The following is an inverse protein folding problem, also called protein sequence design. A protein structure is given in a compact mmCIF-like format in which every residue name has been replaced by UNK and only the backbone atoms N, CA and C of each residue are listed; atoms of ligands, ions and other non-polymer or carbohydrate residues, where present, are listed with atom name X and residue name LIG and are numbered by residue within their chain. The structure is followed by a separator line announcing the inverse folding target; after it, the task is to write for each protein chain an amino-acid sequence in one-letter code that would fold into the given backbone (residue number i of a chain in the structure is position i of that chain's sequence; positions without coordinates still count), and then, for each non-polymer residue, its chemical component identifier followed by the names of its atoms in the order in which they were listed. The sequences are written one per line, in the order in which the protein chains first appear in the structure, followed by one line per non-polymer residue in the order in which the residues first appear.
data_IF_027914511410
#
_entry.id   IF_027914511410
#
_cell.length_a   1.000
_cell.length_b   1.000
_cell.length_c   1.000
_cell.angle_alpha   90.00
_cell.angle_beta   90.00
_cell.angle_gamma   90.00
#
_symmetry.space_group_name_H-M   'P 1'
#
loop_
_entity.id
_entity.type
_entity.pdbx_description
1 polymer ?
#
# COMPACT_ATOMS: atom_id res chain seq x y z
N UNK A 1 38.39 -37.98 44.50
CA UNK A 1 38.45 -38.72 43.34
C UNK A 1 36.89 -37.92 42.55
N UNK A 2 36.37 -37.26 41.81
CA UNK A 2 34.97 -36.71 41.38
C UNK A 2 35.31 -36.81 39.99
N UNK A 3 34.93 -37.67 39.15
CA UNK A 3 34.67 -37.55 37.31
C UNK A 3 33.77 -36.54 37.25
N UNK A 4 34.51 -35.63 36.42
CA UNK A 4 33.54 -34.74 35.47
C UNK A 4 33.09 -35.33 33.95
N UNK A 5 31.87 -35.18 34.29
CA UNK A 5 31.32 -35.96 32.90
C UNK A 5 30.59 -34.70 32.28
N UNK A 6 31.27 -33.86 31.16
CA UNK A 6 31.00 -32.89 30.46
C UNK A 6 30.05 -33.41 29.55
N UNK A 7 28.59 -32.58 29.33
CA UNK A 7 28.01 -33.58 28.23
C UNK A 7 28.18 -33.37 26.58
N UNK A 8 28.02 -34.19 25.81
CA UNK A 8 28.02 -33.91 24.46
C UNK A 8 27.06 -34.00 23.35
N UNK A 9 26.02 -33.45 24.40
CA UNK A 9 24.65 -33.50 24.12
C UNK A 9 24.08 -32.17 23.27
N UNK A 10 24.73 -31.12 23.85
CA UNK A 10 24.03 -29.59 22.93
C UNK A 10 25.12 -29.37 21.51
N UNK A 11 25.59 -29.89 21.40
CA UNK A 11 26.41 -29.60 19.56
C UNK A 11 25.75 -30.64 18.87
N UNK A 12 24.56 -31.62 18.91
CA UNK A 12 24.10 -32.61 17.89
C UNK A 12 22.89 -31.88 17.64
N UNK A 13 21.94 -30.66 18.47
CA UNK A 13 20.69 -30.18 18.42
C UNK A 13 21.01 -28.84 17.66
N UNK A 14 21.73 -28.41 17.38
CA UNK A 14 22.39 -27.10 16.94
C UNK A 14 22.55 -27.49 14.94
N UNK A 15 23.04 -28.58 14.88
CA UNK A 15 23.67 -29.14 13.48
C UNK A 15 22.49 -29.75 13.08
N UNK A 16 21.04 -30.35 13.57
CA UNK A 16 20.18 -31.13 13.02
C UNK A 16 19.28 -29.39 12.68
N UNK A 17 19.17 -28.82 13.62
CA UNK A 17 18.69 -27.89 13.31
C UNK A 17 18.66 -26.72 12.19
N UNK A 18 19.72 -26.93 11.94
CA UNK A 18 20.78 -25.94 10.74
C UNK A 18 20.53 -27.14 9.87
N UNK A 19 20.77 -28.43 9.85
CA UNK A 19 20.24 -29.37 8.68
C UNK A 19 18.92 -29.01 7.86
N UNK A 20 17.28 -29.02 8.70
CA UNK A 20 16.26 -28.83 8.76
C UNK A 20 16.24 -27.04 8.22
N UNK A 21 16.74 -26.39 8.28
CA UNK A 21 16.37 -25.18 8.22
C UNK A 21 17.11 -25.23 6.53
N UNK A 22 18.23 -25.81 6.45
CA UNK A 22 18.81 -26.07 5.10
C UNK A 22 18.08 -26.84 3.96
N UNK A 23 17.34 -27.85 4.91
CA UNK A 23 16.94 -28.89 3.71
C UNK A 23 15.44 -27.92 3.50
N UNK A 24 14.76 -27.30 4.50
CA UNK A 24 13.29 -26.22 4.08
C UNK A 24 13.90 -25.68 3.27
N UNK A 25 15.53 -24.96 3.43
CA UNK A 25 15.80 -23.62 2.05
C UNK A 25 15.89 -24.08 0.74
N UNK A 26 16.25 -26.18 0.76
CA UNK A 26 16.82 -26.38 -0.39
C UNK A 26 15.61 -26.69 -1.37
N UNK A 27 14.27 -27.23 -0.26
CA UNK A 27 13.52 -28.02 -0.86
C UNK A 27 12.40 -26.72 -1.54
N UNK A 28 12.74 -25.64 -0.94
CA UNK A 28 11.97 -24.14 -1.57
C UNK A 28 12.90 -24.07 -2.69
N UNK A 29 13.64 -24.71 -2.99
CA UNK A 29 14.35 -23.84 -4.65
C UNK A 29 14.36 -24.88 -5.24
N UNK A 30 13.60 -26.20 -5.51
CA UNK A 30 13.17 -27.14 -6.36
C UNK A 30 12.31 -27.31 -7.20
N UNK A 31 10.58 -26.23 -6.80
CA UNK A 31 9.34 -25.35 -7.11
C UNK A 31 10.05 -24.94 -8.62
N UNK A 32 10.07 -25.88 -9.72
CA UNK A 32 9.92 -25.62 -11.10
C UNK A 32 9.63 -24.21 -11.20
N UNK A 33 10.11 -22.94 -12.25
CA UNK A 33 9.74 -22.19 -12.32
C UNK A 33 8.20 -21.56 -12.12
N UNK A 34 8.25 -21.27 -11.03
CA UNK A 34 6.51 -20.45 -10.64
C UNK A 34 6.93 -19.34 -10.57
N UNK A 35 6.08 -18.03 -11.17
CA UNK A 35 6.09 -16.81 -11.40
C UNK A 35 5.18 -15.64 -10.61
N UNK A 36 5.63 -14.85 -10.18
CA UNK A 36 5.51 -13.93 -9.34
C UNK A 36 3.71 -13.59 -9.27
N UNK A 37 3.40 -13.85 -8.18
CA UNK A 37 1.42 -13.59 -8.37
C UNK A 37 1.30 -14.90 -9.27
N UNK A 38 1.44 -15.91 -9.32
CA UNK A 38 1.52 -16.79 -9.92
C UNK A 38 0.25 -16.78 -10.95
N UNK A 39 -1.26 -16.77 -10.50
CA UNK A 39 -2.47 -16.62 -11.65
C UNK A 39 -2.61 -15.99 -12.47
N UNK A 40 -1.90 -14.70 -12.33
CA UNK A 40 -1.97 -13.87 -13.74
C UNK A 40 -0.80 -14.61 -15.02
N UNK A 41 0.07 -14.60 -14.67
CA UNK A 41 0.96 -15.56 -15.55
C UNK A 41 0.44 -17.02 -15.80
N UNK A 42 0.08 -17.65 -15.10
CA UNK A 42 -1.16 -18.84 -15.43
C UNK A 42 -2.24 -18.63 -16.56
N UNK A 43 -2.46 -18.01 -16.07
CA UNK A 43 -3.44 -17.15 -16.84
C UNK A 43 -3.13 -16.78 -18.38
N UNK A 44 -2.28 -15.87 -18.54
CA UNK A 44 -1.91 -15.32 -19.86
C UNK A 44 -0.88 -16.13 -20.24
N UNK A 45 0.01 -16.92 -19.74
CA UNK A 45 1.36 -17.51 -20.20
C UNK A 45 1.99 -16.44 -20.31
N UNK A 46 2.42 -15.66 -19.75
CA UNK A 46 3.19 -14.41 -19.50
C UNK A 46 3.94 -14.61 -18.73
N UNK A 47 5.43 -14.13 -18.53
CA UNK A 47 6.34 -14.10 -17.58
C UNK A 47 5.92 -12.75 -16.62
N UNK A 48 6.41 -12.20 -15.56
CA UNK A 48 6.21 -11.15 -14.49
C UNK A 48 6.77 -9.92 -14.89
N UNK A 49 7.95 -9.68 -16.08
CA UNK A 49 8.16 -8.88 -16.46
C UNK A 49 7.62 -8.25 -17.44
N UNK A 50 6.94 -8.82 -18.41
CA UNK A 50 5.86 -8.46 -19.09
C UNK A 50 4.22 -7.67 -18.80
N UNK A 51 4.29 -8.01 -17.77
CA UNK A 51 3.08 -7.28 -16.38
C UNK A 51 3.96 -6.19 -15.41
N UNK A 52 4.79 -6.22 -15.80
CA UNK A 52 5.36 -5.58 -14.17
C UNK A 52 6.63 -5.01 -14.45
N UNK A 53 6.60 -4.03 -14.40
CA UNK A 53 8.00 -3.10 -14.33
C UNK A 53 9.53 -3.90 -13.46
N UNK A 54 10.50 -4.52 -14.64
CA UNK A 54 11.55 -5.42 -13.59
C UNK A 54 10.89 -6.34 -12.69
N UNK A 55 9.41 -7.06 -13.26
CA UNK A 55 9.15 -8.20 -12.85
C UNK A 55 8.67 -7.94 -11.29
N UNK A 56 8.37 -6.92 -10.96
CA UNK A 56 7.91 -6.66 -8.97
C UNK A 56 6.57 -6.32 -9.70
N UNK A 57 5.33 -6.14 -8.33
CA UNK A 57 4.54 -5.56 -8.19
C UNK A 57 5.04 -4.11 -7.24
N UNK A 58 3.80 -2.89 -7.76
CA UNK A 58 3.16 -2.67 -8.37
C UNK A 58 3.32 -2.21 -9.95
N UNK A 59 3.92 -1.30 -9.85
CA UNK A 59 4.29 -1.13 -11.40
C UNK A 59 4.35 -1.61 -12.52
N UNK A 60 2.90 -1.72 -12.98
CA UNK A 60 2.70 -2.26 -14.54
C UNK A 60 3.09 -1.69 -15.54
N UNK A 61 3.70 -2.44 -16.18
CA UNK A 61 3.68 -2.13 -17.85
C UNK A 61 2.68 -1.33 -18.45
N UNK A 62 3.13 -1.06 -20.00
CA UNK A 62 1.63 -1.19 -20.56
C UNK A 62 0.99 -2.43 -21.69
N UNK A 63 1.62 -3.32 -21.27
CA UNK A 63 0.78 -4.56 -20.69
C UNK A 63 0.02 -5.36 -19.98
N UNK A 64 0.53 -4.84 -18.90
CA UNK A 64 -0.22 -5.34 -17.63
C UNK A 64 -1.28 -4.32 -17.11
N UNK A 65 -0.88 -3.08 -17.34
CA UNK A 65 -2.15 -1.72 -17.52
C UNK A 65 -3.08 -2.30 -18.71
N UNK A 66 -3.05 -2.64 -20.04
CA UNK A 66 -3.68 -3.10 -20.76
C UNK A 66 -4.55 -4.66 -20.32
N UNK A 67 -3.85 -5.58 -19.41
CA UNK A 67 -4.59 -6.85 -18.87
C UNK A 67 -5.22 -5.68 -17.61
N UNK A 68 -4.89 -5.27 -16.98
CA UNK A 68 -5.65 -4.79 -15.60
C UNK A 68 -7.14 -4.15 -16.50
N UNK A 69 -6.74 -2.94 -17.43
CA UNK A 69 -7.94 -2.18 -18.15
C UNK A 69 -8.97 -3.28 -18.62
N UNK A 70 -8.46 -4.45 -19.31
CA UNK A 70 -9.33 -5.88 -19.83
C UNK A 70 -9.90 -6.77 -18.72
N UNK A 71 -10.17 -6.13 -17.71
CA UNK A 71 -10.78 -6.82 -16.45
C UNK A 71 -10.40 -7.99 -15.66
N UNK A 72 -9.03 -8.20 -16.16
CA UNK A 72 -8.35 -9.54 -15.96
C UNK A 72 -8.79 -10.45 -16.81
N UNK A 73 -9.95 -10.17 -17.76
CA UNK A 73 -10.09 -11.36 -18.65
C UNK A 73 -8.84 -12.20 -19.57
N UNK A 74 -7.88 -11.43 -20.17
CA UNK A 74 -7.44 -11.67 -20.87
C UNK A 74 -6.22 -12.94 -20.50
N UNK A 75 -6.35 -14.28 -21.66
CA UNK A 75 -5.90 -15.54 -21.43
C UNK A 75 -6.68 -16.78 -21.12
N UNK A 76 -6.67 -17.09 -20.40
CA UNK A 76 -7.17 -19.09 -19.85
C UNK A 76 -7.48 -18.90 -18.49
N UNK A 77 -9.33 -19.24 -18.18
CA UNK A 77 -9.26 -20.05 -16.88
C UNK A 77 -8.25 -20.71 -16.33
N UNK A 78 -7.61 -20.14 -15.02
CA UNK A 78 -7.09 -21.21 -14.30
C UNK A 78 -7.06 -21.50 -13.17
N UNK A 79 -6.35 -21.95 -12.02
CA UNK A 79 -6.86 -22.15 -10.76
C UNK A 79 -6.20 -20.61 -10.11
N UNK A 80 -7.38 -19.60 -9.70
CA UNK A 80 -7.43 -18.43 -9.44
C UNK A 80 -6.92 -18.22 -7.76
N UNK A 81 -5.73 -18.96 -7.57
CA UNK A 81 -5.61 -18.60 -6.04
C UNK A 81 -3.85 -18.65 -6.59
N UNK A 82 -3.49 -17.44 -4.94
CA UNK A 82 -1.99 -17.62 -5.03
C UNK A 82 -1.62 -16.58 -3.40
N UNK A 83 -0.81 -16.91 -2.68
CA UNK A 83 -0.61 -16.28 -1.66
C UNK A 83 0.67 -15.57 -1.73
N UNK A 84 1.38 -14.92 -0.77
CA UNK A 84 2.49 -14.36 -0.45
C UNK A 84 2.92 -13.90 1.24
N UNK A 85 4.20 -14.02 1.32
CA UNK A 85 3.94 -13.81 2.48
C UNK A 85 6.00 -13.08 2.74
N UNK A 86 5.62 -11.88 3.94
CA UNK A 86 6.46 -11.17 4.27
C UNK A 86 7.00 -11.18 5.75
N UNK A 87 8.48 -11.62 5.67
CA UNK A 87 8.80 -11.42 7.01
C UNK A 87 10.19 -10.55 6.61
N UNK A 88 10.58 -9.39 8.34
CA UNK A 88 11.28 -8.50 8.00
C UNK A 88 12.18 -8.52 9.69
N UNK A 89 12.83 -7.62 9.88
CA UNK A 89 13.85 -7.01 10.69
C UNK A 89 13.52 -4.97 10.57
N UNK A 90 12.68 -4.73 11.43
CA UNK A 90 12.74 -3.46 11.19
C UNK A 90 13.75 -3.13 12.52
N UNK A 91 14.59 -2.00 12.94
CA UNK A 91 15.51 -1.26 13.73
C UNK A 91 15.11 -0.04 13.36
N UNK A 92 14.28 0.95 14.46
CA UNK A 92 14.37 2.08 14.26
C UNK A 92 15.35 3.21 15.69
N UNK A 93 15.80 4.07 14.86
CA UNK A 93 16.60 4.54 16.13
C UNK A 93 16.30 4.51 17.36
N UNK A 94 15.19 5.38 18.00
CA UNK A 94 14.66 5.31 18.95
C UNK A 94 14.23 4.28 19.02
N UNK A 95 14.53 3.65 20.58
CA UNK A 95 13.30 2.53 20.89
C UNK A 95 12.45 2.74 21.64
N UNK A 96 12.68 3.59 22.22
CA UNK A 96 11.77 4.57 23.36
C UNK A 96 10.90 5.75 23.41
N UNK A 97 9.93 6.02 23.60
CA UNK A 97 9.54 7.41 24.02
C UNK A 97 10.19 8.03 25.01
N UNK A 98 9.80 9.22 25.45
CA UNK A 98 10.14 10.52 26.38
C UNK A 98 10.02 9.40 27.91
N UNK A 99 8.79 8.64 27.85
CA UNK A 99 8.37 7.95 29.18
C UNK A 99 9.44 6.66 29.24
N UNK A 100 9.74 6.00 28.29
CA UNK A 100 10.50 4.84 28.38
C UNK A 100 10.09 3.95 28.08
N UNK A 101 8.77 3.83 27.19
CA UNK A 101 8.31 2.79 26.99
C UNK A 101 8.79 2.40 25.21
N UNK A 102 8.55 1.10 25.07
CA UNK A 102 8.76 0.53 24.04
C UNK A 102 8.07 1.21 22.76
N UNK A 103 8.90 2.17 21.53
CA UNK A 103 7.77 2.17 20.31
C UNK A 103 7.53 1.60 19.48
N UNK A 104 8.43 0.35 19.15
CA UNK A 104 8.38 -0.81 18.53
C UNK A 104 8.23 -2.02 19.30
N UNK A 105 7.47 -2.91 18.71
CA UNK A 105 6.82 -4.74 19.94
C UNK A 105 8.47 -5.05 19.79
N UNK A 106 8.93 -5.23 18.44
CA UNK A 106 10.39 -6.12 17.90
C UNK A 106 11.41 -5.30 17.89
N UNK A 107 11.89 -4.26 18.08
CA UNK A 107 13.36 -3.28 17.42
C UNK A 107 14.34 -4.26 17.07
N UNK A 108 14.76 -4.66 16.25
CA UNK A 108 16.46 -5.00 15.50
C UNK A 108 15.35 -6.27 15.86
N UNK A 109 14.45 -7.38 16.14
CA UNK A 109 14.51 -8.53 15.89
C UNK A 109 13.56 -9.21 14.73
N UNK A 110 13.85 -10.11 14.19
CA UNK A 110 13.10 -11.00 13.08
C UNK A 110 11.64 -10.78 13.33
N UNK A 111 11.13 -10.84 12.58
CA UNK A 111 9.59 -10.87 12.61
C UNK A 111 8.71 -11.86 11.57
N UNK A 112 7.98 -12.19 11.62
CA UNK A 112 6.47 -12.80 10.69
C UNK A 112 6.01 -11.24 10.35
N UNK A 113 5.81 -10.72 9.69
CA UNK A 113 5.07 -9.65 9.31
C UNK A 113 3.44 -9.83 9.09
N UNK A 114 3.32 -10.20 7.97
CA UNK A 114 2.06 -10.29 7.13
C UNK A 114 2.23 -11.85 6.04
N UNK A 115 0.68 -12.29 6.21
CA UNK A 115 0.58 -13.08 4.59
C UNK A 115 -0.59 -12.39 4.06
N UNK A 116 -0.62 -12.86 2.75
CA UNK A 116 -1.95 -12.59 1.82
C UNK A 116 -2.15 -13.71 1.40
N UNK A 117 -3.46 -14.38 0.99
CA UNK A 117 -4.21 -14.92 -0.32
C UNK A 117 -4.86 -14.44 -1.10
N UNK A 118 -4.74 -14.76 -2.16
CA UNK A 118 -5.18 -13.98 -3.38
C UNK A 118 -6.46 -14.93 -4.06
N UNK A 119 -7.84 -14.15 -4.69
CA UNK A 119 -8.32 -15.07 -5.31
C UNK A 119 -7.97 -14.02 -6.65
N UNK A 120 -8.15 -14.31 -7.68
CA UNK A 120 -7.59 -13.76 -9.03
C UNK A 120 -8.00 -14.22 -10.19
N UNK A 121 -8.47 -13.58 -11.09
CA UNK A 121 -8.52 -13.84 -12.62
C UNK A 121 -9.99 -13.64 -13.49
N UNK A 122 -9.59 -14.44 -14.42
CA UNK A 122 -10.69 -14.68 -15.35
C UNK A 122 -12.00 -15.22 -14.90
N UNK A 123 -13.31 -14.43 -14.74
CA UNK A 123 -14.54 -15.39 -14.22
C UNK A 123 -15.35 -15.32 -15.39
N UNK A 124 -15.82 -14.80 -16.56
CA UNK A 124 -16.09 -14.26 -17.35
C UNK A 124 -15.53 -14.17 -18.71
N UNK A 125 -15.32 -14.31 -20.21
CA UNK A 125 -15.03 -13.16 -20.63
C UNK A 125 -15.05 -11.77 -20.87
N UNK A 126 -16.03 -11.25 -20.55
CA UNK A 126 -16.29 -10.08 -20.04
C UNK A 126 -15.89 -9.37 -18.14
N UNK A 127 -15.76 -10.23 -17.62
CA UNK A 127 -15.81 -10.10 -15.90
C UNK A 127 -14.53 -11.08 -15.66
N UNK A 128 -13.80 -10.37 -14.49
CA UNK A 128 -12.33 -10.56 -13.78
C UNK A 128 -12.36 -10.03 -12.58
N UNK A 129 -11.86 -10.23 -11.77
CA UNK A 129 -11.28 -9.32 -10.41
C UNK A 129 -9.78 -10.41 -9.81
N UNK A 130 -9.84 -9.54 -8.52
CA UNK A 130 -8.83 -9.34 -7.89
C UNK A 130 -9.28 -9.16 -6.33
N UNK A 131 -9.00 -10.24 -5.84
CA UNK A 131 -9.40 -10.15 -4.41
C UNK A 131 -8.29 -10.88 -3.35
N UNK A 132 -8.08 -10.14 -2.39
CA UNK A 132 -6.77 -9.89 -1.58
C UNK A 132 -7.45 -10.32 -0.02
N UNK A 133 -7.11 -11.09 1.08
CA UNK A 133 -7.33 -11.43 2.17
C UNK A 133 -5.65 -11.16 2.86
N UNK A 134 -5.76 -10.06 4.04
CA UNK A 134 -4.21 -10.22 4.61
C UNK A 134 -4.12 -10.59 5.78
N UNK A 135 -3.27 -11.58 6.51
CA UNK A 135 -3.28 -11.68 8.10
C UNK A 135 -2.08 -10.53 7.89
N UNK A 136 -2.24 -9.53 8.88
CA UNK A 136 -1.23 -9.04 9.54
C UNK A 136 -0.82 -9.55 11.37
N UNK A 137 0.47 -9.70 11.21
CA UNK A 137 0.82 -10.25 12.84
C UNK A 137 0.70 -9.32 13.98
N UNK A 138 1.04 -8.08 13.26
CA UNK A 138 1.00 -6.71 14.45
C UNK A 138 0.00 -5.66 13.93
N UNK A 139 -1.39 -5.73 14.36
CA UNK A 139 -2.28 -5.04 13.39
C UNK A 139 -2.98 -4.34 14.94
N UNK A 140 -3.30 -4.58 15.45
CA UNK A 140 -3.43 -3.54 17.15
C UNK A 140 -2.85 -4.33 18.00
N UNK A 141 -3.22 -3.33 19.18
CA UNK A 141 -2.64 -3.80 21.03
C UNK A 141 -4.33 -3.75 21.35
N UNK A 142 -3.97 -5.05 21.73
CA UNK A 142 -5.44 -5.35 23.01
C UNK A 142 -5.31 -4.23 24.42
N UNK A 143 -6.02 -4.39 25.34
CA UNK A 143 -6.10 -3.16 26.77
C UNK A 143 -5.10 -3.64 27.41
N UNK A 144 -4.57 -4.38 27.55
CA UNK A 144 -3.25 -4.79 28.21
C UNK A 144 -1.99 -4.62 27.56
N UNK A 145 -2.03 -3.93 26.26
CA UNK A 145 -0.94 -3.34 25.17
C UNK A 145 -0.13 -4.59 24.61
N UNK A 146 -0.92 -6.11 24.68
CA UNK A 146 0.01 -6.85 23.49
C UNK A 146 -0.71 -7.12 22.32
N UNK A 147 0.17 -6.86 21.43
CA UNK A 147 -0.32 -7.13 19.90
C UNK A 147 -1.04 -8.40 19.72
N UNK A 148 -1.84 -8.44 19.04
CA UNK A 148 -2.68 -9.14 18.20
C UNK A 148 -2.91 -9.08 16.28
N UNK A 149 -2.82 -10.87 16.12
CA UNK A 149 -2.90 -10.84 14.46
C UNK A 149 -4.48 -10.75 14.13
N UNK A 150 -4.48 -10.05 12.84
CA UNK A 150 -5.87 -9.94 12.21
C UNK A 150 -6.11 -10.37 10.72
N UNK A 151 -7.02 -11.17 10.52
CA UNK A 151 -7.40 -11.49 9.04
C UNK A 151 -8.48 -10.73 8.54
N UNK A 152 -8.44 -9.86 7.61
CA UNK A 152 -8.81 -9.00 7.49
C UNK A 152 -9.40 -8.65 5.29
N UNK A 153 -10.68 -8.62 5.03
CA UNK A 153 -10.26 -8.17 3.26
C UNK A 153 -9.32 -7.26 3.06
N UNK A 154 -8.60 -7.33 2.54
CA UNK A 154 -7.90 -6.48 1.66
C UNK A 154 -8.02 -6.13 0.55
N UNK A 155 -7.22 -5.10 -0.60
CA UNK A 155 -7.80 -4.96 -1.83
C UNK A 155 -8.95 -5.64 -2.78
N UNK A 156 -9.34 -5.12 -2.80
CA UNK A 156 -10.44 -5.93 -3.97
C UNK A 156 -11.41 -5.25 -5.51
N UNK A 157 -10.88 -5.30 -6.31
CA UNK A 157 -11.26 -5.17 -7.42
C UNK A 157 -11.68 -6.13 -8.67
N UNK A 158 -13.12 -6.21 -8.84
CA UNK A 158 -13.69 -6.64 -9.76
C UNK A 158 -14.20 -6.03 -11.03
N UNK A 159 -13.98 -6.44 -11.89
CA UNK A 159 -14.58 -5.38 -13.46
C UNK A 159 -15.01 -6.04 -14.14
N UNK A 160 -15.96 -5.18 -15.09
CA UNK A 160 -16.97 -5.88 -16.19
C UNK A 160 -16.07 -4.82 -17.14
N UNK A 161 -15.82 -5.28 -18.16
CA UNK A 161 -15.39 -4.99 -19.66
C UNK A 161 -15.93 -5.24 -20.50
N UNK A 162 -16.10 -4.32 -21.77
CA UNK A 162 -16.38 -4.63 -22.99
C UNK A 162 -14.99 -3.29 -23.85
N UNK A 163 -14.85 -3.76 -25.16
CA UNK A 163 -13.64 -3.56 -26.18
C UNK A 163 -14.36 -3.77 -27.99
N UNK A 164 -14.57 -2.43 -28.01
CA UNK A 164 -14.98 -2.12 -29.21
C UNK A 164 -13.36 -1.67 -30.09
N UNK A 165 -13.23 -2.17 -30.94
CA UNK A 165 -12.47 -2.13 -32.01
C UNK A 165 -12.64 -2.09 -33.60
N UNK A 166 -11.98 -0.89 -34.26
CA UNK A 166 -12.41 -0.55 -35.62
C UNK A 166 -10.68 -0.02 -36.06
N UNK A 167 -10.48 0.23 -37.50
CA UNK A 167 -9.40 0.55 -38.18
C UNK A 167 -9.26 2.05 -37.70
N UNK A 168 -9.95 2.96 -36.70
CA UNK A 168 -9.29 4.00 -36.12
C UNK A 168 -9.92 3.90 -34.85
N UNK A 169 -10.38 3.20 -34.08
CA UNK A 169 -10.77 3.28 -32.80
C UNK A 169 -10.62 1.99 -31.74
N UNK A 170 -9.71 2.20 -30.68
CA UNK A 170 -9.81 1.07 -29.91
C UNK A 170 -9.80 1.89 -28.53
N UNK A 171 -11.65 1.23 -28.10
CA UNK A 171 -12.09 1.78 -26.89
C UNK A 171 -11.78 0.39 -26.06
N UNK A 172 -11.51 1.03 -24.83
CA UNK A 172 -12.04 -0.42 -23.44
C UNK A 172 -12.49 0.86 -23.02
N UNK A 173 -14.38 0.19 -22.69
CA UNK A 173 -15.32 0.86 -22.04
C UNK A 173 -15.35 -0.63 -20.42
N UNK A 174 -15.27 0.07 -19.08
CA UNK A 174 -15.49 -0.73 -18.02
C UNK A 174 -16.12 -0.40 -16.96
N UNK A 175 -16.65 -1.33 -16.52
CA UNK A 175 -17.55 -0.84 -14.96
C UNK A 175 -16.38 -1.35 -14.18
N UNK A 176 -16.26 -0.85 -12.90
CA UNK A 176 -15.74 -1.43 -11.41
C UNK A 176 -16.69 -0.98 -9.90
N UNK A 177 -16.06 -2.55 -8.96
CA UNK A 177 -16.23 -2.95 -7.68
C UNK A 177 -14.78 -2.63 -7.45
N UNK A 178 -14.88 -2.00 -6.08
CA UNK A 178 -13.76 -2.44 -5.37
C UNK A 178 -13.82 -1.41 -4.10
N UNK A 179 -12.99 -1.73 -3.01
CA UNK A 179 -13.17 -1.55 -1.44
C UNK A 179 -11.85 -0.72 -0.92
N UNK A 180 -11.14 -0.10 -1.84
CA UNK A 180 -9.83 1.03 -1.41
C UNK A 180 -10.09 2.07 -2.65
N UNK A 181 -9.84 3.25 -1.81
CA UNK A 181 -10.11 4.49 -3.02
C UNK A 181 -8.69 4.09 -3.82
N UNK A 182 -9.02 4.46 -5.02
CA UNK A 182 -8.06 4.30 -6.22
C UNK A 182 -7.02 2.71 -6.51
N UNK A 183 -7.77 1.60 -5.60
CA UNK A 183 -6.84 0.44 -5.88
C UNK A 183 -7.08 -0.06 -7.68
N UNK A 184 -8.28 0.37 -7.84
CA UNK A 184 -8.59 0.24 -9.79
C UNK A 184 -7.32 1.25 -10.57
N UNK A 185 -7.60 2.30 -9.89
CA UNK A 185 -5.72 3.06 -11.10
C UNK A 185 -4.82 1.98 -11.61
N UNK A 186 -4.78 1.89 -12.90
CA UNK A 186 -3.54 0.91 -13.42
C UNK A 186 -1.99 1.66 -13.43
N UNK A 187 -2.32 2.99 -13.45
CA UNK A 187 -0.51 3.01 -13.05
C UNK A 187 -0.17 3.51 -11.86
N UNK A 188 -0.94 3.31 -10.87
CA UNK A 188 -0.22 2.84 -9.51
C UNK A 188 0.40 4.06 -9.02
N UNK A 189 0.22 5.43 -9.34
CA UNK A 189 0.52 6.09 -8.94
C UNK A 189 -0.44 7.43 -7.81
N UNK A 190 -1.76 6.95 -7.89
CA UNK A 190 -2.54 7.24 -7.54
C UNK A 190 -2.59 6.53 -5.84
N UNK A 191 -3.70 7.36 -4.82
CA UNK A 191 -2.91 7.43 -3.21
C UNK A 191 -3.13 5.53 -2.68
N UNK A 192 -4.17 4.62 -3.10
CA UNK A 192 -3.92 3.48 -2.66
C UNK A 192 -3.15 2.88 -2.70
N UNK A 193 -1.81 2.74 -3.59
CA UNK A 193 -0.45 2.40 -3.36
C UNK A 193 0.81 3.49 -2.32
N UNK A 194 1.09 3.23 -1.96
CA UNK A 194 1.80 4.21 -0.94
C UNK A 194 3.66 4.13 -2.00
N UNK A 195 4.58 4.76 -1.71
CA UNK A 195 6.19 4.34 -2.01
C UNK A 195 7.06 4.88 -0.65
N UNK A 196 7.94 3.90 -0.11
CA UNK A 196 8.25 2.64 -1.07
C UNK A 196 6.48 1.81 -1.06
N UNK A 197 6.37 0.52 -1.71
CA UNK A 197 5.29 -0.19 -1.33
C UNK A 197 5.28 -1.37 -0.74
N UNK A 198 6.31 -1.83 0.26
CA UNK A 198 6.92 -2.11 1.62
C UNK A 198 7.57 -1.54 2.16
N UNK A 199 6.42 -1.66 3.30
CA UNK A 199 7.51 -0.81 4.35
C UNK A 199 7.03 -1.71 6.11
N UNK A 200 7.95 -1.63 6.49
CA UNK A 200 7.75 -1.97 8.49
C UNK A 200 5.94 -1.71 8.51
N UNK A 201 5.33 -2.41 8.99
CA UNK A 201 4.51 -2.50 9.71
C UNK A 201 4.39 -2.18 11.56
N UNK A 202 5.40 -2.19 12.14
CA UNK A 202 5.74 -2.28 12.85
C UNK A 202 6.87 -0.78 13.58
N UNK A 203 7.18 -0.10 12.79
CA UNK A 203 7.41 1.57 12.52
C UNK A 203 6.55 1.99 13.33
N UNK A 204 6.97 2.73 14.36
CA UNK A 204 6.29 4.14 14.83
C UNK A 204 6.00 4.62 13.69
N UNK A 205 5.87 4.99 12.33
CA UNK A 205 5.76 5.45 11.42
C UNK A 205 6.09 5.05 9.87
N UNK A 206 5.18 3.95 10.01
CA UNK A 206 4.75 2.96 8.52
C UNK A 206 4.73 3.33 7.42
N UNK A 207 5.89 4.60 6.89
CA UNK A 207 4.94 5.99 5.74
C UNK A 207 5.30 7.11 6.78
N UNK A 208 4.36 8.18 5.91
CA UNK A 208 4.30 9.48 6.60
C UNK A 208 3.33 9.27 7.42
N UNK A 209 3.24 9.70 8.84
CA UNK A 209 2.19 9.80 10.06
C UNK A 209 0.86 10.74 9.33
N UNK A 210 0.92 11.59 8.47
CA UNK A 210 -0.14 12.81 8.04
C UNK A 210 -0.17 12.41 6.75
N UNK A 211 -1.29 11.82 5.90
CA UNK A 211 -1.67 12.10 4.88
C UNK A 211 -2.88 12.36 4.44
N UNK A 212 -3.48 13.13 3.08
CA UNK A 212 -4.81 12.77 2.88
C UNK A 212 -5.56 11.91 2.74
N UNK A 213 -6.98 12.08 2.44
CA UNK A 213 -7.71 10.83 3.47
C UNK A 213 -7.77 10.10 1.69
N UNK A 214 -7.24 10.85 0.94
CA UNK A 214 -7.45 9.32 -0.23
C UNK A 214 -6.36 8.45 -0.47
N UNK A 215 -4.76 9.11 0.37
CA UNK A 215 -4.07 7.86 1.18
C UNK A 215 -4.20 6.94 1.81
N UNK A 216 -5.23 6.15 1.49
CA UNK A 216 -5.75 5.11 2.20
C UNK A 216 -6.41 4.90 3.71
N UNK A 217 -6.59 6.40 4.10
CA UNK A 217 -7.68 6.45 4.75
C UNK A 217 -9.09 5.96 5.15
N UNK A 218 -9.58 5.42 4.12
CA UNK A 218 -10.88 4.57 3.75
C UNK A 218 -10.57 3.96 3.28
N UNK A 219 -9.16 3.07 3.14
CA UNK A 219 -9.23 1.85 2.47
C UNK A 219 -9.59 0.51 3.72
N UNK A 220 -10.38 -0.75 2.62
CA UNK A 220 -11.04 -1.29 3.50
C UNK A 220 -12.62 -1.28 3.81
N UNK A 221 -12.51 -0.03 4.31
CA UNK A 221 -14.00 0.73 4.49
C UNK A 221 -14.68 1.72 4.05
N UNK A 222 -14.22 1.66 2.42
CA UNK A 222 -15.31 2.01 1.20
C UNK A 222 -15.52 1.21 0.64
N UNK A 223 -16.55 1.19 -0.28
CA UNK A 223 -17.05 0.34 -1.60
C UNK A 223 -17.18 1.80 -2.63
N UNK A 224 -16.03 1.42 -3.74
CA UNK A 224 -16.50 2.16 -4.77
C UNK A 224 -17.21 1.64 -5.88
N UNK A 225 -17.67 2.28 -6.55
CA UNK A 225 -18.50 1.83 -7.77
C UNK A 225 -18.15 2.74 -8.98
N UNK A 226 -17.82 1.97 -10.09
CA UNK A 226 -17.59 3.53 -11.17
C UNK A 226 -17.50 2.95 -12.53
N UNK A 227 -17.36 3.73 -13.74
CA UNK A 227 -16.97 3.77 -14.78
C UNK A 227 -15.70 3.76 -15.20
N UNK A 228 -15.00 3.68 -16.02
CA UNK A 228 -13.83 4.16 -17.14
C UNK A 228 -13.84 3.73 -18.35
N UNK A 229 -12.82 4.99 -19.01
CA UNK A 229 -12.66 4.22 -20.29
C UNK A 229 -10.79 4.43 -20.62
N UNK A 230 -11.06 3.44 -21.64
CA UNK A 230 -9.32 3.89 -22.22
C UNK A 230 -9.74 3.97 -23.77
N UNK A 231 -9.09 5.25 -24.36
CA UNK A 231 -9.53 5.40 -25.67
C UNK A 231 -7.52 5.43 -26.54
N UNK A 232 -7.85 4.32 -27.49
CA UNK A 232 -7.26 5.03 -28.65
C UNK A 232 -5.31 5.05 -27.63
N UNK A 233 -5.24 4.02 -26.30
CA UNK A 233 -4.38 3.78 -25.85
C UNK A 233 -3.14 4.95 -25.58
N UNK A 234 -4.60 5.80 -25.68
CA UNK A 234 -3.76 7.22 -25.21
C UNK A 234 -4.73 7.98 -24.19
N UNK A 235 -5.83 7.98 -24.27
CA UNK A 235 -6.77 8.63 -23.01
C UNK A 235 -7.69 7.79 -21.93
N UNK A 236 -6.97 8.12 -20.95
CA UNK A 236 -7.67 7.28 -19.85
C UNK A 236 -8.81 7.88 -18.66
N UNK A 237 -9.95 8.16 -18.85
CA UNK A 237 -10.68 8.62 -17.51
C UNK A 237 -11.48 7.94 -16.91
N UNK A 238 -12.21 8.21 -15.79
CA UNK A 238 -12.94 7.29 -14.99
C UNK A 238 -13.65 7.98 -13.72
N UNK A 239 -14.77 7.60 -13.07
CA UNK A 239 -15.45 8.55 -12.60
C UNK A 239 -16.29 7.47 -11.39
N UNK A 240 -15.94 7.70 -9.82
CA UNK A 240 -16.52 6.31 -9.58
C UNK A 240 -17.14 7.39 -8.00
N UNK A 241 -18.07 6.74 -7.74
CA UNK A 241 -19.02 6.68 -6.21
C UNK A 241 -18.58 5.97 -5.32
N UNK A 242 -18.15 6.37 -3.92
CA UNK A 242 -17.87 5.19 -3.30
C UNK A 242 -19.11 5.86 -1.79
N UNK A 243 -19.41 5.04 -0.96
CA UNK A 243 -19.96 4.67 0.12
C UNK A 243 -19.08 3.75 0.98
N UNK A 244 -20.19 3.79 2.27
CA UNK A 244 -19.60 3.17 3.52
C UNK A 244 -19.56 1.69 2.83
N UNK A 245 -18.27 0.82 3.21
CA UNK A 245 -18.39 -0.94 3.10
C UNK A 245 -19.50 -1.59 4.43
N UNK A 246 -20.78 -1.74 4.15
CA UNK A 246 -21.18 -1.82 5.21
C UNK A 246 -22.32 -2.71 4.71
N UNK A 247 -23.62 -3.48 5.54
CA UNK A 247 -24.88 -3.92 4.80
C UNK A 247 -23.94 -5.16 4.09
N UNK A 248 -25.03 -4.76 2.73
CA UNK A 248 -24.81 -5.81 1.70
C UNK A 248 -23.14 -5.84 1.07
N UNK A 249 -22.36 -4.68 1.64
CA UNK A 249 -20.87 -4.36 1.35
C UNK A 249 -19.42 -5.05 2.34
N UNK A 250 -20.63 -5.81 3.81
CA UNK A 250 -19.63 -5.71 4.53
C UNK A 250 -18.99 -6.82 4.16
N UNK A 251 -18.69 -7.96 3.37
CA UNK A 251 -17.62 -8.41 3.17
C UNK A 251 -16.70 -7.76 2.15
N UNK A 252 -16.54 -6.69 1.81
CA UNK A 252 -15.26 -5.45 1.12
C UNK A 252 -15.01 -5.07 2.46
N UNK A 253 -15.28 -5.09 3.60
CA UNK A 253 -14.61 -4.11 4.25
C UNK A 253 -13.61 -4.90 5.40
N UNK A 254 -12.64 -4.13 6.04
CA UNK A 254 -11.65 -4.75 6.95
C UNK A 254 -12.07 -5.45 8.30
N UNK A 255 -13.54 -5.48 8.24
CA UNK A 255 -13.99 -6.49 8.98
C UNK A 255 -14.24 -5.02 10.54
N UNK A 256 -14.37 -3.57 9.78
CA UNK A 256 -14.26 -2.82 10.47
C UNK A 256 -16.02 -2.42 11.58
N UNK A 257 -16.52 -2.19 11.95
CA UNK A 257 -17.65 -2.15 12.68
C UNK A 257 -17.71 -0.76 13.84
N UNK A 258 -19.23 -0.68 13.45
CA UNK A 258 -19.70 0.64 14.62
C UNK A 258 -19.61 0.27 15.79
N UNK A 259 -19.13 0.67 17.25
CA UNK A 259 -19.06 0.36 18.34
C UNK A 259 -18.05 -1.02 18.85
N UNK A 260 -16.93 -0.82 18.01
CA UNK A 260 -15.27 -2.05 18.08
C UNK A 260 -14.34 -0.22 17.83
N UNK A 261 -13.97 -0.60 19.07
CA UNK A 261 -12.91 0.66 19.02
C UNK A 261 -11.22 0.07 18.82
N UNK A 262 -11.25 -1.65 18.29
CA UNK A 262 -9.93 -2.04 17.22
C UNK A 262 -9.97 -2.01 16.02
N UNK A 263 -11.17 -1.62 15.61
CA UNK A 263 -11.47 -1.49 13.83
C UNK A 263 -13.00 -1.03 13.53
N UNK A 264 -12.43 0.55 14.28
CA UNK A 264 -14.11 1.66 14.21
C UNK A 264 -14.45 1.34 12.47
N UNK A 265 -15.47 1.85 11.84
CA UNK A 265 -15.94 1.60 10.66
C UNK A 265 -16.09 3.47 10.99
N UNK A 266 -15.43 3.61 9.28
CA UNK A 266 -15.57 5.26 8.83
C UNK A 266 -17.03 5.42 7.85
N UNK A 267 -18.08 6.03 8.60
CA UNK A 267 -19.33 6.35 8.04
C UNK A 267 -19.15 7.77 7.42
N UNK A 268 -19.34 7.34 5.58
CA UNK A 268 -19.28 8.24 4.77
C UNK A 268 -20.76 8.56 5.01
N UNK A 269 -21.43 9.98 4.31
CA UNK A 269 -22.70 10.46 3.89
C UNK A 269 -23.09 10.13 2.52
N UNK A 270 -24.12 9.53 2.20
CA UNK A 270 -23.93 9.15 0.67
C UNK A 270 -23.25 8.90 -0.50
N UNK A 271 -22.94 9.44 -1.30
CA UNK A 271 -22.47 9.18 -2.31
C UNK A 271 -21.21 10.05 -2.23
N UNK A 272 -19.67 9.80 -2.66
CA UNK A 272 -19.16 10.45 -2.29
C UNK A 272 -18.24 10.09 -4.15
N UNK A 273 -17.99 11.42 -4.64
CA UNK A 273 -17.38 11.25 -6.11
C UNK A 273 -15.76 11.13 -5.98
N UNK A 274 -15.21 10.40 -6.57
CA UNK A 274 -13.67 10.55 -7.65
C UNK A 274 -13.98 10.64 -9.01
N UNK A 275 -12.84 11.10 -9.68
CA UNK A 275 -12.64 11.44 -11.32
C UNK A 275 -11.14 11.52 -10.95
N UNK A 276 -10.85 10.56 -12.08
CA UNK A 276 -9.63 11.21 -12.85
C UNK A 276 -9.45 10.74 -14.27
N UNK A 277 -8.40 11.73 -14.77
CA UNK A 277 -8.23 11.36 -16.57
C UNK A 277 -7.07 11.45 -16.41
N UNK A 278 -6.20 10.76 -17.48
CA UNK A 278 -4.68 10.40 -17.59
C UNK A 278 -4.56 10.06 -19.49
N UNK A 279 -3.26 10.71 -19.68
CA UNK A 279 -2.85 10.86 -20.79
C UNK A 279 -1.51 9.92 -20.67
N UNK A 280 -1.35 8.93 -21.69
CA UNK A 280 -0.60 8.41 -22.51
C UNK A 280 0.26 8.19 -23.30
N UNK A 281 1.57 7.97 -23.02
CA UNK A 281 2.18 7.98 -24.68
C UNK A 281 3.29 6.89 -24.79
N UNK A 282 3.13 5.84 -25.40
CA UNK A 282 4.18 5.02 -25.43
C UNK A 282 5.31 4.83 -26.84
N UNK A 283 6.75 4.75 -26.57
CA UNK A 283 7.40 5.14 -27.73
C UNK A 283 8.42 4.39 -27.95
N UNK A 284 8.71 3.41 -28.48
CA UNK A 284 10.01 2.11 -28.32
C UNK A 284 10.18 1.47 -27.00
N UNK A 285 10.81 1.43 -26.17
CA UNK A 285 10.84 1.17 -24.87
C UNK A 285 10.45 1.86 -24.21
N UNK A 286 9.74 3.29 -24.16
CA UNK A 286 9.47 4.03 -23.42
C UNK A 286 8.02 4.35 -23.19
N UNK A 287 7.40 4.77 -21.67
CA UNK A 287 6.24 4.69 -21.88
C UNK A 287 6.08 6.13 -20.60
N UNK A 288 5.02 7.17 -20.77
CA UNK A 288 5.00 8.30 -20.40
C UNK A 288 3.44 8.33 -19.75
N UNK A 289 2.92 8.76 -18.89
CA UNK A 289 1.83 9.16 -18.45
C UNK A 289 1.50 10.37 -17.65
N UNK A 290 0.63 11.08 -18.03
CA UNK A 290 0.55 12.28 -16.95
C UNK A 290 -1.08 12.63 -16.92
N UNK A 291 -1.10 12.55 -15.44
CA UNK A 291 -2.54 12.43 -14.87
C UNK A 291 -3.00 13.83 -13.85
N UNK A 292 -4.72 13.77 -13.89
CA UNK A 292 -5.04 14.61 -12.79
C UNK A 292 -6.62 14.02 -11.85
N UNK A 293 -6.39 13.93 -10.63
CA UNK A 293 -7.85 13.66 -9.86
C UNK A 293 -8.65 14.39 -9.21
N UNK A 294 -9.62 13.86 -8.86
CA UNK A 294 -10.04 14.72 -7.63
C UNK A 294 -10.88 13.39 -6.71
N UNK A 295 -11.12 13.89 -5.80
CA UNK A 295 -12.00 12.89 -4.44
C UNK A 295 -12.67 13.79 -3.35
N UNK A 296 -13.99 13.61 -3.24
CA UNK A 296 -14.79 14.52 -2.35
C UNK A 296 -15.76 13.84 -1.41
N UNK A 297 -14.96 13.50 0.02
CA UNK A 297 -15.90 12.91 1.16
C UNK A 297 -16.10 13.47 1.95
N UNK A 298 -17.70 12.76 2.16
CA UNK A 298 -17.90 13.26 3.34
C UNK A 298 -17.86 12.56 4.75
N UNK A 299 -17.66 12.62 5.76
CA UNK A 299 -17.31 11.90 6.96
C UNK A 299 -18.02 12.07 7.99
N UNK A 300 -19.03 11.24 8.93
CA UNK A 300 -20.06 11.19 9.96
C UNK A 300 -18.92 11.26 11.46
N UNK A 301 -18.64 12.08 12.20
CA UNK A 301 -18.01 11.74 13.43
C UNK A 301 -18.47 10.38 13.82
N UNK A 302 -17.40 9.70 14.82
CA UNK A 302 -17.61 8.70 15.62
C UNK A 302 -17.79 9.92 17.37
N UNK A 303 -18.79 8.62 17.84
CA UNK A 303 -18.62 8.95 19.59
C UNK A 303 -17.41 8.25 20.23
N UNK A 304 -17.37 8.75 21.65
CA UNK A 304 -15.97 8.05 21.82
C UNK A 304 -15.86 6.02 22.22
N UNK A 305 -17.30 5.84 22.07
CA UNK A 305 -17.20 4.33 21.69
C UNK A 305 -17.24 3.94 20.62
N UNK A 306 -16.77 4.50 19.50
CA UNK A 306 -16.34 4.34 17.87
C UNK A 306 -18.31 3.89 17.12
N UNK A 307 -19.18 4.83 17.61
CA UNK A 307 -20.37 5.04 17.00
C UNK A 307 -20.63 6.16 16.50
N UNK A 308 -21.31 5.71 15.18
CA UNK A 308 -21.36 6.72 14.51
C UNK A 308 -22.40 7.91 15.15
N UNK A 309 -22.22 9.41 14.93
CA UNK A 309 -23.08 10.09 14.80
C UNK A 309 -23.93 10.53 13.84
N UNK A 310 -24.74 10.10 13.53
CA UNK A 310 -25.61 10.83 12.85
C UNK A 310 -26.78 11.85 13.00
N UNK A 311 -26.64 12.67 12.32
CA UNK A 311 -27.52 14.35 12.20
C UNK A 311 -26.71 15.18 12.91
N UNK A 312 -25.67 15.51 13.09
CA UNK A 312 -24.75 16.22 14.18
C UNK A 312 -24.34 17.43 13.10
N UNK A 313 -23.91 16.88 11.73
CA UNK A 313 -23.22 17.05 10.42
C UNK A 313 -22.01 16.16 9.95
N UNK A 314 -21.10 16.54 8.77
CA UNK A 314 -19.94 15.64 8.16
C UNK A 314 -18.66 16.94 8.37
N UNK A 315 -17.28 16.09 8.36
CA UNK A 315 -16.67 16.88 8.32
C UNK A 315 -16.02 16.40 6.67
N UNK A 316 -15.92 17.31 6.16
CA UNK A 316 -15.86 17.72 4.51
C UNK A 316 -14.55 17.69 3.80
N UNK A 317 -13.76 16.20 3.00
CA UNK A 317 -12.49 16.47 2.23
C UNK A 317 -12.78 16.75 1.00
N UNK A 318 -11.85 17.83 0.86
CA UNK A 318 -11.89 17.45 -0.76
C UNK A 318 -10.25 17.43 -1.48
N UNK A 319 -9.90 16.17 -2.07
CA UNK A 319 -8.80 15.78 -2.42
C UNK A 319 -8.35 16.54 -4.17
N UNK A 320 -7.33 16.90 -4.72
CA UNK A 320 -7.20 17.81 -6.12
C UNK A 320 -5.66 16.98 -6.23
N UNK A 321 -5.14 16.08 -7.26
CA UNK A 321 -4.31 15.07 -7.38
C UNK A 321 -3.68 15.22 -8.97
N UNK A 322 -2.08 15.67 -8.29
CA UNK A 322 -1.26 15.43 -9.94
C UNK A 322 -0.88 14.59 -10.03
N UNK A 323 -0.49 13.81 -10.92
CA UNK A 323 0.53 12.67 -10.72
C UNK A 323 0.80 12.26 -12.39
N UNK A 324 2.49 11.72 -12.55
CA UNK A 324 3.26 11.35 -13.41
C UNK A 324 4.27 9.94 -13.46
N UNK A 325 4.06 9.26 -14.26
CA UNK A 325 5.13 8.32 -14.45
C UNK A 325 5.73 8.10 -15.84
N UNK A 326 7.27 7.67 -15.64
CA UNK A 326 7.99 7.61 -16.68
C UNK A 326 8.20 6.01 -16.56
N UNK A 327 8.72 5.50 -17.73
CA UNK A 327 9.24 4.05 -17.87
C UNK A 327 10.12 4.14 -18.84
N UNK A 328 11.47 3.22 -18.40
CA UNK A 328 11.93 2.97 -19.53
C UNK A 328 12.23 1.18 -19.70
N UNK A 329 11.90 0.57 -20.50
CA UNK A 329 11.35 -1.00 -20.23
C UNK A 329 12.46 -1.77 -21.28
N UNK A 330 13.53 -1.35 -21.09
CA UNK A 330 14.69 -2.40 -22.68
C UNK A 330 15.57 -3.01 -21.46
N UNK A 331 15.45 -4.22 -21.27
CA UNK A 331 16.35 -5.36 -20.84
C UNK A 331 17.68 -5.29 -21.23
N UNK A 332 18.82 -5.02 -20.56
CA UNK A 332 18.80 -5.43 -19.19
C UNK A 332 18.27 -4.35 -18.26
N UNK A 333 17.86 -3.08 -18.39
CA UNK A 333 17.77 -2.05 -17.88
C UNK A 333 16.30 -1.81 -17.62
N UNK A 334 15.58 -1.85 -16.44
CA UNK A 334 14.28 -0.91 -16.51
C UNK A 334 14.40 0.27 -15.22
N UNK A 335 13.92 0.96 -15.93
CA UNK A 335 13.94 2.24 -15.03
C UNK A 335 11.64 2.91 -14.75
N UNK A 336 11.83 3.20 -13.72
CA UNK A 336 10.65 4.15 -13.47
C UNK A 336 11.02 5.19 -12.31
N UNK A 337 10.45 6.27 -12.83
CA UNK A 337 10.04 7.39 -12.77
C UNK A 337 8.30 7.57 -12.04
N UNK A 338 8.64 8.05 -10.89
CA UNK A 338 6.94 8.65 -10.49
C UNK A 338 6.78 9.59 -9.30
N UNK A 339 5.98 10.80 -9.66
CA UNK A 339 5.37 11.66 -9.16
C UNK A 339 4.33 12.15 -9.03
N UNK A 340 3.81 12.15 -7.42
CA UNK A 340 2.52 12.65 -7.28
C UNK A 340 2.30 13.74 -6.22
N UNK A 341 1.40 14.45 -6.37
CA UNK A 341 1.00 15.51 -5.62
C UNK A 341 -0.61 15.48 -5.23
N UNK A 342 -0.68 15.69 -4.32
CA UNK A 342 -1.88 15.81 -3.43
C UNK A 342 -2.41 17.18 -2.75
N UNK A 343 -3.25 17.95 -2.72
CA UNK A 343 -3.70 18.93 -1.68
C UNK A 343 -5.09 18.60 -1.31
N UNK A 344 -5.28 18.66 -0.18
CA UNK A 344 -6.64 17.94 0.43
C UNK A 344 -7.17 19.27 1.04
N UNK A 345 -8.04 20.11 0.94
CA UNK A 345 -9.00 21.23 2.10
C UNK A 345 -9.76 20.20 2.64
N UNK A 346 -10.07 20.36 4.12
CA UNK A 346 -11.01 20.21 5.17
C UNK A 346 -11.96 21.60 5.33
N UNK A 347 -13.30 21.00 5.60
CA UNK A 347 -14.01 21.60 6.03
C UNK A 347 -14.82 21.05 7.32
N UNK A 348 -14.95 21.98 8.48
CA UNK A 348 -15.32 21.11 9.44
C UNK A 348 -15.88 22.10 10.79
N UNK A 349 -17.16 22.43 10.10
CA UNK A 349 -17.97 23.46 10.59
C UNK A 349 -18.42 23.10 12.32
N UNK A 350 -18.27 22.28 12.21
CA UNK A 350 -18.74 21.64 14.14
C UNK A 350 -17.89 21.39 14.76
N UNK A 351 -16.74 21.46 14.38
CA UNK A 351 -15.00 21.39 15.17
C UNK A 351 -15.13 19.73 15.74
N UNK A 352 -15.37 18.74 14.58
CA UNK A 352 -15.50 17.50 14.89
C UNK A 352 -13.79 16.79 15.27
N UNK A 353 -13.19 17.10 14.26
CA UNK A 353 -11.71 16.68 13.95
C UNK A 353 -10.83 18.12 13.56
N UNK A 354 -10.86 19.33 13.60
CA UNK A 354 -10.54 20.49 13.62
C UNK A 354 -10.88 21.10 14.40
N UNK A 355 -9.93 21.52 15.65
CA UNK A 355 -10.31 22.45 16.83
C UNK A 355 -9.93 23.96 16.61
N UNK A 356 -9.14 24.91 15.69
CA UNK A 356 -8.56 25.82 16.25
C UNK A 356 -9.01 26.60 15.06
N UNK A 357 -9.60 26.03 13.92
CA UNK A 357 -10.14 26.76 12.85
C UNK A 357 -11.17 25.31 12.25
N UNK A 358 -12.37 25.84 11.41
CA UNK A 358 -13.60 25.60 10.95
C UNK A 358 -12.97 25.03 9.89
N UNK A 359 -11.51 25.22 9.23
CA UNK A 359 -11.24 24.73 7.78
C UNK A 359 -9.48 24.20 7.86
N UNK A 360 -9.06 23.83 7.61
CA UNK A 360 -7.56 23.28 7.43
C UNK A 360 -7.12 22.69 5.93
N UNK A 361 -6.13 22.71 5.54
CA UNK A 361 -5.30 21.85 4.77
C UNK A 361 -4.51 21.29 4.52
N UNK A 362 -3.88 20.08 3.58
CA UNK A 362 -3.11 19.22 3.74
C UNK A 362 -2.51 19.39 2.40
N UNK A 363 -1.03 19.20 2.31
CA UNK A 363 -0.53 19.29 0.95
C UNK A 363 0.87 17.81 0.85
N UNK A 364 0.56 17.12 0.20
CA UNK A 364 1.48 15.80 0.04
C UNK A 364 1.76 15.44 -1.42
N UNK A 365 3.38 15.54 -0.98
CA UNK A 365 4.33 15.44 -2.24
C UNK A 365 4.97 14.31 -1.87
N UNK A 366 4.90 13.33 -3.22
CA UNK A 366 5.80 11.90 -3.30
C UNK A 366 6.20 11.89 -4.34
N UNK A 367 7.70 11.19 -4.56
CA UNK A 367 8.66 11.45 -5.94
C UNK A 367 9.24 10.01 -5.21
N UNK A 368 9.50 9.31 -6.41
CA UNK A 368 10.16 7.55 -6.39
C UNK A 368 10.92 7.89 -8.01
N UNK A 369 11.77 7.24 -7.71
CA UNK A 369 12.99 6.95 -8.70
C UNK A 369 13.24 5.24 -8.48
N UNK A 370 13.31 4.26 -9.55
CA UNK A 370 14.05 2.76 -9.20
C UNK A 370 14.46 2.33 -10.52
N UNK A 371 15.31 2.02 -10.35
CA UNK A 371 16.67 1.38 -11.47
C UNK A 371 16.63 0.05 -11.06
N UNK A 372 16.38 -0.91 -12.07
CA UNK A 372 16.58 -2.52 -11.97
C UNK A 372 17.54 -2.99 -13.13
N UNK A 373 18.67 -3.73 -12.88
CA UNK A 373 19.34 -3.93 -13.98
C UNK A 373 18.67 -5.76 -13.96
N UNK A 374 18.85 -6.60 -15.35
CA UNK A 374 19.05 -7.38 -15.56
C UNK A 374 17.49 -8.13 -14.40
N UNK A 375 16.60 -7.78 -14.13
CA UNK A 375 14.86 -7.94 -13.34
C UNK A 375 15.37 -8.63 -12.39
N UNK A 376 16.99 -8.33 -11.79
CA UNK A 376 17.48 -9.03 -10.37
C UNK A 376 18.03 -8.30 -9.81
N UNK A 377 18.89 -7.13 -10.00
CA UNK A 377 19.05 -6.07 -8.73
C UNK A 377 18.67 -4.49 -8.98
N UNK A 378 18.14 -3.93 -8.00
CA UNK A 378 17.34 -3.02 -8.16
C UNK A 378 17.82 -2.15 -7.02
N UNK A 379 17.78 -0.60 -6.92
CA UNK A 379 18.21 0.55 -5.85
C UNK A 379 16.46 1.34 -6.74
N UNK A 380 16.10 1.86 -5.62
CA UNK A 380 14.68 3.27 -5.53
C UNK A 380 15.62 3.75 -4.37
N UNK A 381 14.63 4.98 -4.94
CA UNK A 381 14.95 6.72 -3.78
C UNK A 381 13.56 6.97 -3.95
N UNK A 382 13.06 7.26 -2.90
CA UNK A 382 11.69 7.47 -2.51
C UNK A 382 11.71 8.79 -1.96
N UNK A 383 11.11 10.27 -1.95
CA UNK A 383 11.16 11.31 -1.58
C UNK A 383 9.53 11.34 -0.72
N UNK A 384 9.58 12.09 0.27
CA UNK A 384 8.28 12.55 0.95
C UNK A 384 8.17 14.07 1.39
N UNK A 385 7.06 14.50 1.39
CA UNK A 385 6.90 15.63 1.98
C UNK A 385 5.53 16.00 2.15
N UNK A 386 5.02 16.50 3.29
CA UNK A 386 3.48 16.58 3.74
C UNK A 386 3.79 18.40 4.91
N UNK A 387 2.90 18.80 4.05
CA UNK A 387 2.52 20.47 5.19
C UNK A 387 1.42 20.83 5.11
N UNK A 388 0.70 21.29 6.00
CA UNK A 388 -0.62 21.58 6.30
C UNK A 388 -0.90 22.78 7.51
N UNK A 389 -2.09 23.38 6.88
CA UNK A 389 -2.66 24.25 8.49
C UNK A 389 -2.10 23.55 9.80
N UNK A 390 -1.45 24.06 10.61
CA UNK A 390 -1.83 23.69 12.14
C UNK A 390 -2.70 23.46 12.90
N UNK A 391 -3.02 22.76 13.81
CA UNK A 391 -4.34 22.21 14.48
C UNK A 391 -4.21 21.17 15.96
N UNK A 392 -4.47 22.09 17.20
CA UNK A 392 -3.84 21.52 18.19
C UNK A 392 -4.76 20.13 18.52
N UNK A 393 -5.63 20.13 17.75
CA UNK A 393 -6.50 18.36 18.00
C UNK A 393 -5.65 17.14 17.16
N UNK A 394 -5.81 17.75 15.58
CA UNK A 394 -5.28 17.11 14.57
C UNK A 394 -3.72 16.54 14.53
N UNK A 395 -3.03 17.39 15.38
CA UNK A 395 -1.99 17.07 15.88
C UNK A 395 -1.02 17.35 16.97
N UNK A 396 -1.92 16.67 18.03
CA UNK A 396 -1.47 17.25 19.27
C UNK A 396 0.17 16.36 19.86
N UNK A 397 0.49 15.09 19.16
CA UNK A 397 1.41 14.87 18.85
C UNK A 397 2.27 15.80 18.75
N UNK A 398 2.59 17.28 18.41
CA UNK A 398 3.56 17.56 17.60
C UNK A 398 3.56 19.08 18.70
N UNK A 399 4.64 19.47 19.36
CA UNK A 399 4.55 20.51 20.27
C UNK A 399 4.32 22.07 19.37
N UNK A 400 4.78 22.24 18.13
CA UNK A 400 4.12 23.25 17.56
C UNK A 400 2.47 23.24 16.56
N UNK A 401 2.11 22.32 16.91
CA UNK A 401 0.50 21.86 16.12
C UNK A 401 0.85 21.24 14.38
N UNK A 402 1.82 21.27 14.27
CA UNK A 402 2.28 21.34 13.00
C UNK A 402 2.23 19.45 12.30
N UNK A 403 1.48 19.56 10.78
CA UNK A 403 1.65 18.17 10.73
C UNK A 403 2.76 17.90 9.55
N UNK A 404 3.93 18.90 9.35
CA UNK A 404 4.89 18.59 8.74
C UNK A 404 5.25 17.92 8.50
N UNK A 405 6.02 17.08 7.87
CA UNK A 405 6.72 16.17 7.76
C UNK A 405 7.72 15.57 6.38
N UNK A 406 8.89 15.36 6.75
CA UNK A 406 9.75 15.28 5.04
C UNK A 406 10.56 14.12 5.40
N UNK A 407 11.14 13.50 4.51
CA UNK A 407 11.45 12.58 4.47
C UNK A 407 12.54 11.79 3.31
N UNK A 408 13.43 10.61 3.33
CA UNK A 408 14.18 9.94 2.10
C UNK A 408 13.91 8.87 2.33
N UNK A 409 13.89 7.69 1.39
CA UNK A 409 13.74 6.13 1.62
C UNK A 409 14.53 5.87 0.53
N UNK A 410 15.68 5.96 0.46
CA UNK A 410 16.24 4.84 -0.42
C UNK A 410 15.97 3.24 -0.28
N UNK A 411 16.45 2.83 -0.99
CA UNK A 411 16.02 1.11 -0.80
C UNK A 411 17.29 0.51 -1.80
N UNK A 412 17.76 -0.48 -1.42
CA UNK A 412 18.68 -1.70 -2.33
C UNK A 412 17.87 -3.33 -2.19
N UNK A 413 17.57 -3.73 -3.26
CA UNK A 413 16.78 -4.95 -3.32
C UNK A 413 17.78 -5.98 -4.17
N UNK A 414 17.27 -7.46 -3.71
CA UNK A 414 17.74 -8.40 -5.13
C UNK A 414 16.42 -9.31 -5.10
N UNK A 415 16.85 -9.80 -6.59
CA UNK A 415 15.17 -10.85 -6.82
C UNK A 415 15.90 -12.20 -7.88
N UNK A 416 16.61 -12.79 -6.56
CA UNK A 416 17.52 -14.07 -7.06
C UNK A 416 16.29 -14.82 -8.03
N UNK A 417 15.18 -14.68 -7.64
CA UNK A 417 13.86 -15.83 -8.69
C UNK A 417 12.73 -14.49 -8.74
N UNK A 418 11.59 -14.46 -9.49
CA UNK A 418 10.83 -13.52 -10.11
C UNK A 418 9.51 -13.61 -8.63
N UNK A 419 9.65 -14.57 -7.75
CA UNK A 419 8.83 -14.58 -6.40
C UNK A 419 9.41 -14.25 -5.20
N UNK A 420 10.96 -14.16 -5.20
CA UNK A 420 10.94 -13.87 -4.00
C UNK A 420 11.71 -12.52 -4.06
N UNK A 421 12.00 -11.78 -3.09
CA UNK A 421 12.21 -10.08 -3.21
C UNK A 421 12.78 -9.65 -1.64
N UNK A 422 14.36 -10.17 -1.66
CA UNK A 422 15.43 -9.59 -0.39
C UNK A 422 15.50 -7.66 -0.73
N UNK A 423 14.96 -6.93 0.13
CA UNK A 423 15.12 -5.85 0.25
C UNK A 423 15.66 -5.30 1.55
N UNK A 424 16.44 -3.98 1.40
CA UNK A 424 16.81 -3.11 2.56
C UNK A 424 16.45 -1.64 2.12
N UNK A 425 15.90 -0.99 2.99
CA UNK A 425 15.08 0.31 2.98
C UNK A 425 15.73 1.08 4.21
N UNK A 426 16.18 2.75 4.10
CA UNK A 426 16.23 3.24 5.25
C UNK A 426 15.59 4.41 5.00
N UNK A 427 14.85 4.98 6.27
CA UNK A 427 13.87 6.09 5.89
C UNK A 427 14.53 6.92 7.04
N UNK A 428 14.96 8.09 6.53
CA UNK A 428 15.11 9.20 7.03
C UNK A 428 14.35 10.50 7.48
N UNK A 429 14.11 10.97 8.28
CA UNK A 429 13.17 12.28 8.39
C UNK A 429 13.96 13.10 8.99
N UNK A 430 14.22 14.43 7.86
CA UNK A 430 14.29 15.49 8.12
C UNK A 430 13.65 16.46 8.62
N UNK A 431 12.20 16.43 8.81
CA UNK A 431 11.61 17.08 9.71
C UNK A 431 10.30 15.73 10.01
N UNK A 432 9.92 16.11 10.80
CA UNK A 432 8.91 15.24 11.98
C UNK A 432 7.78 16.24 12.49
N UNK A 433 6.52 15.97 12.59
CA UNK A 433 4.92 16.53 12.86
C UNK A 433 5.75 18.13 13.60
N UNK A 434 5.97 19.11 12.17
CA UNK A 434 6.39 20.36 12.29
C UNK A 434 8.04 20.38 13.18
N UNK A 435 8.98 19.71 12.74
CA UNK A 435 10.05 20.55 13.83
C UNK A 435 11.48 19.12 13.30
N UNK A 436 12.65 20.12 13.02
CA UNK A 436 13.85 18.68 13.10
C UNK A 436 14.54 18.15 14.53
N UNK A 437 13.83 18.78 15.13
CA UNK A 437 14.48 19.06 16.90
C UNK A 437 13.01 18.71 17.78
N UNK A 438 13.38 18.29 19.06
CA UNK A 438 12.26 18.60 20.01
C UNK A 438 10.94 18.42 19.61
N UNK A 439 10.33 17.58 18.61
CA UNK A 439 9.12 17.52 17.46
C UNK A 439 8.00 17.42 18.65
N UNK A 440 8.08 16.70 19.62
CA UNK A 440 6.75 16.34 20.71
C UNK A 440 7.02 17.16 21.93
N UNK A 441 7.68 18.17 21.86
CA UNK A 441 7.67 19.12 23.41
C UNK A 441 8.68 18.15 24.59
N UNK A 442 9.47 16.97 24.13
CA UNK A 442 9.78 15.65 25.14
C UNK A 442 11.02 15.59 24.69
N UNK A 443 11.95 16.15 23.50
CA UNK A 443 13.23 16.30 23.16
C UNK A 443 13.26 15.44 21.86
N UNK A 444 12.88 14.37 21.69
CA UNK A 444 12.43 13.88 20.71
C UNK A 444 12.83 14.64 18.86
N UNK A 445 13.77 14.44 18.41
CA UNK A 445 14.20 14.82 17.27
C UNK A 445 13.78 14.02 16.19
N UNK A 446 13.45 14.68 14.95
CA UNK A 446 12.57 14.04 14.02
C UNK A 446 13.76 12.74 13.15
N UNK A 447 15.03 12.91 13.60
CA UNK A 447 15.82 11.57 12.84
C UNK A 447 15.42 10.42 13.91
N UNK A 448 14.76 10.34 15.13
CA UNK A 448 14.63 9.83 16.05
C UNK A 448 13.83 8.66 15.64
N UNK A 449 12.71 9.03 14.82
CA UNK A 449 11.92 8.11 13.70
C UNK A 449 12.90 7.26 12.87
N UNK A 450 14.06 7.66 12.68
CA UNK A 450 14.75 7.13 11.02
C UNK A 450 14.76 5.55 11.48
N UNK A 451 14.63 4.93 10.26
CA UNK A 451 14.13 3.08 10.73
C UNK A 451 14.59 2.54 9.73
N UNK A 452 15.50 2.05 10.20
CA UNK A 452 15.68 0.66 9.08
C UNK A 452 15.15 -0.32 8.93
N UNK A 453 15.14 -1.20 7.83
CA UNK A 453 14.06 -2.14 7.41
C UNK A 453 14.82 -3.54 6.34
N UNK A 454 15.08 -4.29 6.76
CA UNK A 454 15.09 -5.40 6.21
C UNK A 454 14.10 -6.23 5.99
N UNK A 455 13.83 -6.78 4.58
CA UNK A 455 12.73 -7.46 4.47
C UNK A 455 12.94 -8.79 3.42
N UNK A 456 12.12 -9.84 3.76
CA UNK A 456 12.27 -10.67 2.62
C UNK A 456 10.68 -11.21 2.42
N UNK A 457 10.66 -10.72 0.67
CA UNK A 457 9.00 -11.11 0.49
C UNK A 457 8.87 -12.14 -0.50
N UNK A 458 8.10 -13.09 -0.29
CA UNK A 458 7.57 -14.16 -1.41
C UNK A 458 6.28 -14.24 -1.48
N UNK A 459 6.35 -14.87 -2.58
CA UNK A 459 5.28 -15.35 -2.81
C UNK A 459 5.03 -16.66 -3.87
N UNK A 460 3.77 -17.12 -3.66
CA UNK A 460 4.16 -19.00 -3.93
C UNK A 460 2.51 -19.01 -4.94
N UNK A 461 2.55 -20.25 -5.66
CA UNK A 461 1.68 -21.40 -6.44
C UNK A 461 1.07 -20.59 -7.70
#
# INVERSE_FOLDING_TARGET
MTNFLVGRGARHHWLRRGWTIALAALALLHFSAAQALPIFARQTGQSCVACHAGGQFPELTPYGRLFKLNGYTLGERTIPLAAMAVGDLTKTRANSDANGNPITPKNGLPIFDFASVFLAGKITDHIGGFAQFTYANYDHQDASGKWKGWWASDNTDFRFVDRIMSPANDLILGLTLHNNPTVQDVFNTAPAWSYPYIGSAISPVAGVPVTPVIEGALAMQAVGTGAYLYWNKTVYAELTAYSTADGIWSFLSHGSKAGNPDHPQVYLRGYNPYARIALTHDWGPHSLMVGAFGFSVNIYPNDPNSFPIFGTGVTRYRDYGFDAQYQYLLEPHTITAQARYVRENIHDPNNFVVSDNTAANLNSLRLKASYIYQNKYGVSLSFFNTTGTPDSTLYAASANFHPNTQGWTPEIFWIPVQYVRVGLQYTHFTKFLGATTNYDGMGRNARDNDTLFLYLWVASF
#
